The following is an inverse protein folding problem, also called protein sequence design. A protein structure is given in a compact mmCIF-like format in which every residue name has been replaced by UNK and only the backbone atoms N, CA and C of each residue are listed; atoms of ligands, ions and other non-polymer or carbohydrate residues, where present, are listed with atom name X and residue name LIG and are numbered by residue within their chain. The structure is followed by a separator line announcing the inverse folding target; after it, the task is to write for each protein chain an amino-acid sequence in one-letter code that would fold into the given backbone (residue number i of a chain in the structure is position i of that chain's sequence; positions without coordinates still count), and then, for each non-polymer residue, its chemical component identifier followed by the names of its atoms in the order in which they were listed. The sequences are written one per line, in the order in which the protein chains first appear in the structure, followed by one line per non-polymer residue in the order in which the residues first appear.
data_IF_874535422136
#
_entry.id   IF_874535422136
#
_cell.length_a   1.000
_cell.length_b   1.000
_cell.length_c   1.000
_cell.angle_alpha   90.00
_cell.angle_beta   90.00
_cell.angle_gamma   90.00
#
_symmetry.space_group_name_H-M   'P 1'
#
loop_
_entity.id
_entity.type
_entity.pdbx_description
1 polymer ?
#
# COMPACT_ATOMS: atom_id res chain seq x y z
N UNK A 1 19.15 8.64 -24.05
CA UNK A 1 18.15 7.65 -24.18
C UNK A 1 18.04 7.07 -22.33
N UNK A 2 16.70 7.61 -21.93
CA UNK A 2 16.51 7.16 -20.73
C UNK A 2 16.29 5.76 -20.52
N UNK A 3 17.05 4.80 -19.38
CA UNK A 3 17.03 3.50 -19.25
C UNK A 3 15.55 3.61 -17.93
N UNK A 4 15.66 4.31 -16.97
CA UNK A 4 14.14 4.67 -15.96
C UNK A 4 13.68 5.40 -16.79
N UNK A 5 12.03 5.15 -16.87
CA UNK A 5 11.27 6.88 -16.81
C UNK A 5 10.92 6.88 -15.16
N UNK A 6 11.15 6.21 -14.15
CA UNK A 6 11.00 6.53 -12.87
C UNK A 6 11.43 5.48 -11.82
N UNK A 7 12.16 6.21 -10.48
CA UNK A 7 12.71 5.32 -9.66
C UNK A 7 11.75 5.59 -8.36
N UNK A 8 11.27 4.87 -7.80
CA UNK A 8 10.41 5.34 -6.11
C UNK A 8 10.42 4.02 -5.62
N UNK A 9 9.98 4.14 -4.24
CA UNK A 9 9.72 3.66 -3.10
C UNK A 9 8.58 3.73 -2.67
N UNK A 10 7.40 2.80 -3.03
CA UNK A 10 6.38 3.68 -2.45
C UNK A 10 6.45 3.44 -0.64
N UNK A 11 5.25 4.47 -0.07
CA UNK A 11 5.58 4.46 1.29
C UNK A 11 3.86 4.39 1.57
N UNK A 12 3.62 4.49 2.83
CA UNK A 12 2.55 4.63 3.64
C UNK A 12 2.45 5.68 4.86
N UNK A 13 1.16 6.06 4.75
CA UNK A 13 0.72 6.53 6.36
C UNK A 13 0.35 6.08 7.45
N UNK A 14 1.53 5.76 8.29
CA UNK A 14 1.40 5.35 9.71
C UNK A 14 1.07 6.01 10.88
N UNK A 15 0.18 5.59 11.53
CA UNK A 15 0.03 6.41 12.72
C UNK A 15 0.87 5.67 14.15
N UNK A 16 1.60 7.21 15.10
CA UNK A 16 2.64 6.68 15.88
C UNK A 16 2.06 7.77 16.61
N UNK A 17 1.85 7.12 18.07
CA UNK A 17 1.77 7.91 19.71
C UNK A 17 2.80 8.27 20.06
N UNK A 18 3.25 9.71 20.20
CA UNK A 18 4.12 10.37 20.68
C UNK A 18 3.40 11.24 21.76
N UNK A 19 4.18 11.22 22.92
CA UNK A 19 3.57 11.89 23.88
C UNK A 19 2.16 12.29 24.44
N UNK A 20 1.10 11.34 24.14
CA UNK A 20 -0.43 10.92 24.00
C UNK A 20 -0.80 11.70 22.74
N UNK A 21 -0.28 12.39 22.07
CA UNK A 21 -0.82 12.90 20.80
C UNK A 21 -0.21 11.47 19.58
N UNK A 22 -1.51 11.65 18.68
CA UNK A 22 -1.25 10.81 17.61
C UNK A 22 -0.65 11.54 16.22
N UNK A 23 0.77 11.46 15.40
CA UNK A 23 1.12 12.08 14.79
C UNK A 23 1.06 10.18 13.19
N UNK A 24 0.76 11.40 11.92
CA UNK A 24 1.52 10.71 10.72
C UNK A 24 2.70 10.39 11.03
N UNK A 25 3.38 9.31 10.56
CA UNK A 25 4.61 8.71 10.15
C UNK A 25 4.76 8.25 8.59
N UNK A 26 5.44 8.40 8.13
CA UNK A 26 5.61 7.88 6.59
C UNK A 26 6.59 6.86 6.48
N UNK A 27 6.20 5.84 6.56
CA UNK A 27 6.49 4.53 6.56
C UNK A 27 7.49 3.55 4.85
N UNK A 28 8.02 2.96 4.78
CA UNK A 28 8.21 1.99 3.59
C UNK A 28 7.49 1.21 3.43
N UNK A 29 6.61 0.95 2.38
CA UNK A 29 5.49 -0.41 2.16
C UNK A 29 6.19 -0.95 2.06
N UNK A 30 7.48 -1.56 1.10
CA UNK A 30 7.93 -2.54 0.96
C UNK A 30 9.54 -2.32 1.81
N UNK A 31 9.50 -2.55 2.86
CA UNK A 31 11.26 -2.23 3.10
C UNK A 31 12.72 -2.88 2.48
N UNK A 32 13.29 -2.31 2.07
CA UNK A 32 14.42 -2.93 1.45
C UNK A 32 13.94 -2.94 -0.40
N UNK A 33 13.02 -2.38 -0.65
CA UNK A 33 12.46 -2.53 -2.02
C UNK A 33 12.62 -1.17 -2.75
N UNK A 34 12.81 -0.90 -4.65
CA UNK A 34 13.04 -0.21 -4.83
C UNK A 34 12.11 -0.41 -6.32
N UNK A 35 11.04 0.36 -6.39
CA UNK A 35 10.45 0.21 -7.99
C UNK A 35 11.42 0.95 -8.80
N UNK A 36 11.36 0.53 -10.41
CA UNK A 36 11.68 1.24 -11.25
C UNK A 36 10.59 0.76 -12.79
N UNK A 37 10.18 1.72 -13.17
CA UNK A 37 9.17 1.76 -14.19
C UNK A 37 10.53 2.23 -15.25
N UNK A 38 10.33 1.19 -16.45
CA UNK A 38 11.01 1.96 -17.80
C UNK A 38 10.03 1.16 -18.72
N UNK A 39 10.25 1.73 -19.73
CA UNK A 39 9.47 1.11 -21.43
C UNK A 39 10.49 0.65 -22.17
N UNK A 40 11.74 0.30 -21.92
CA UNK A 40 12.96 -0.06 -22.26
C UNK A 40 13.64 -1.14 -21.34
N UNK A 41 12.49 -2.44 -21.26
CA UNK A 41 13.04 -3.47 -19.75
C UNK A 41 14.42 -4.30 -20.70
N UNK A 42 14.75 -4.85 -21.43
CA UNK A 42 15.62 -5.33 -21.84
C UNK A 42 16.98 -4.50 -21.39
N UNK A 43 16.91 -3.73 -22.13
CA UNK A 43 17.97 -2.14 -21.66
C UNK A 43 18.24 -1.68 -20.40
N UNK A 44 16.87 -2.01 -19.33
CA UNK A 44 17.20 -1.69 -18.02
C UNK A 44 18.14 -3.09 -17.51
N UNK A 45 17.33 -4.50 -17.59
CA UNK A 45 18.33 -5.27 -17.01
C UNK A 45 19.54 -5.61 -17.29
N UNK A 46 19.88 -5.08 -18.62
CA UNK A 46 21.19 -5.39 -19.05
C UNK A 46 22.47 -3.92 -18.02
N UNK A 47 21.07 -2.71 -17.90
CA UNK A 47 22.02 -2.07 -17.27
C UNK A 47 22.11 -2.28 -16.06
N UNK A 48 21.37 -3.46 -15.38
CA UNK A 48 20.84 -3.48 -13.57
C UNK A 48 22.25 -4.55 -13.79
N UNK A 49 22.43 -5.51 -14.33
CA UNK A 49 23.50 -6.52 -14.53
C UNK A 49 24.82 -5.51 -13.90
N UNK A 50 25.34 -4.69 -14.44
CA UNK A 50 26.35 -4.05 -14.56
C UNK A 50 26.27 -3.21 -13.26
N UNK A 51 25.57 -2.93 -12.29
CA UNK A 51 25.84 -2.48 -11.16
C UNK A 51 26.12 -3.58 -9.87
N UNK A 52 27.42 -3.34 -9.44
CA UNK A 52 27.64 -4.19 -8.33
C UNK A 52 27.38 -3.98 -6.90
N UNK A 53 26.26 -5.04 -5.91
CA UNK A 53 26.37 -5.10 -4.86
C UNK A 53 25.61 -4.74 -4.53
N UNK A 54 25.05 -3.20 -5.09
CA UNK A 54 24.06 -2.46 -3.60
C UNK A 54 22.79 -2.65 -4.16
N UNK A 55 22.51 -2.61 -5.34
CA UNK A 55 20.93 -2.55 -5.83
C UNK A 55 21.01 -4.37 -6.46
N UNK A 56 19.76 -4.89 -6.33
CA UNK A 56 19.62 -6.30 -6.73
C UNK A 56 17.98 -6.41 -6.82
N UNK A 57 18.03 -6.43 -8.61
CA UNK A 57 16.51 -7.28 -9.26
C UNK A 57 15.94 -8.51 -8.39
N UNK A 58 14.48 -8.38 -8.51
CA UNK A 58 13.93 -9.23 -7.43
C UNK A 58 13.92 -10.22 -8.93
N UNK A 59 14.53 -11.54 -7.96
CA UNK A 59 14.88 -12.58 -9.65
C UNK A 59 13.92 -14.05 -8.76
N UNK A 60 13.06 -14.45 -9.77
CA UNK A 60 12.45 -15.75 -9.68
C UNK A 60 12.55 -16.71 -11.08
N UNK A 61 12.84 -17.91 -10.13
CA UNK A 61 13.39 -18.98 -11.20
C UNK A 61 14.67 -18.39 -12.17
N UNK A 62 15.59 -17.69 -11.47
CA UNK A 62 16.87 -17.51 -12.27
C UNK A 62 16.57 -16.25 -13.44
N UNK A 63 15.58 -15.44 -13.66
CA UNK A 63 15.65 -14.20 -14.45
C UNK A 63 14.72 -13.44 -13.31
N UNK A 64 15.06 -11.81 -13.95
CA UNK A 64 14.02 -10.71 -13.58
C UNK A 64 12.62 -10.74 -13.33
N UNK A 65 11.86 -10.32 -12.34
CA UNK A 65 10.59 -10.86 -12.55
C UNK A 65 10.13 -9.11 -12.28
N UNK A 66 9.22 -8.86 -13.39
CA UNK A 66 8.56 -7.75 -13.63
C UNK A 66 7.64 -7.87 -12.73
N UNK A 67 7.10 -6.51 -12.57
CA UNK A 67 5.09 -6.49 -11.92
C UNK A 67 4.52 -6.98 -13.18
N UNK A 68 3.07 -7.64 -12.76
CA UNK A 68 2.34 -7.86 -13.44
C UNK A 68 1.45 -6.67 -14.15
N UNK A 69 0.47 -6.63 -15.17
CA UNK A 69 -0.13 -5.22 -15.26
C UNK A 69 -0.99 -5.10 -14.34
N UNK A 70 -1.85 -6.28 -13.63
CA UNK A 70 -2.30 -6.00 -12.79
C UNK A 70 -2.13 -6.19 -11.62
N UNK A 71 -0.91 -6.24 -11.00
CA UNK A 71 -0.57 -5.78 -9.94
C UNK A 71 0.27 -4.47 -9.40
N UNK A 72 0.33 -4.08 -11.15
CA UNK A 72 0.46 -2.53 -10.87
C UNK A 72 -0.48 -1.52 -10.73
N UNK A 73 -1.31 -1.77 -11.35
CA UNK A 73 -2.59 -1.69 -11.47
C UNK A 73 -3.22 -1.08 -9.92
N UNK A 74 -3.48 -2.19 -9.66
CA UNK A 74 -3.72 -2.20 -7.70
C UNK A 74 -3.05 -1.32 -7.19
N UNK A 75 -1.32 -1.23 -7.46
CA UNK A 75 -0.53 -0.37 -6.23
C UNK A 75 -0.83 1.18 -6.72
N UNK A 76 -1.29 1.12 -8.09
CA UNK A 76 -1.14 2.76 -8.74
C UNK A 76 -2.29 3.73 -8.17
N UNK A 77 -3.85 2.24 -7.96
CA UNK A 77 -5.00 2.77 -6.80
C UNK A 77 -4.69 3.03 -5.74
N UNK A 78 -3.80 2.57 -5.38
CA UNK A 78 -3.87 3.10 -3.67
C UNK A 78 -2.57 3.79 -3.31
N UNK A 79 -1.56 4.43 -4.44
CA UNK A 79 -0.91 5.02 -4.42
C UNK A 79 -1.32 6.61 -5.09
N UNK A 80 -0.75 7.91 -4.10
CA UNK A 80 -1.02 9.28 -4.64
C UNK A 80 0.23 9.46 -5.61
N UNK A 81 0.18 10.67 -5.68
CA UNK A 81 1.11 11.40 -6.36
C UNK A 81 2.31 11.33 -6.04
N UNK A 82 2.86 11.32 -4.75
CA UNK A 82 3.62 10.95 -3.53
C UNK A 82 4.04 10.11 -3.85
N UNK A 83 3.51 8.82 -4.69
CA UNK A 83 3.46 7.34 -4.35
C UNK A 83 3.54 7.12 -2.58
N UNK A 84 2.78 6.91 -2.08
CA UNK A 84 1.92 6.66 -1.01
C UNK A 84 0.81 6.37 -0.77
N UNK A 85 0.41 5.99 0.33
CA UNK A 85 -0.78 5.27 0.71
C UNK A 85 -1.12 5.74 1.86
N UNK A 86 -2.06 6.99 1.64
CA UNK A 86 -2.51 7.57 2.67
C UNK A 86 -3.43 7.03 3.79
N UNK A 87 -3.06 7.19 4.75
CA UNK A 87 -4.19 6.45 5.93
C UNK A 87 -6.32 6.63 5.88
N UNK A 88 -6.95 5.51 5.67
CA UNK A 88 -8.13 5.49 5.56
C UNK A 88 -9.05 6.01 6.64
N UNK A 89 -10.01 6.39 6.86
CA UNK A 89 -10.83 6.71 7.83
C UNK A 89 -11.92 5.72 7.45
N UNK A 90 -12.06 4.96 8.50
CA UNK A 90 -13.41 3.68 8.22
C UNK A 90 -14.36 3.25 9.52
N UNK A 91 -15.33 3.10 9.44
CA UNK A 91 -15.91 2.32 10.78
C UNK A 91 -16.02 0.91 10.43
N UNK A 92 -15.96 0.31 11.88
CA UNK A 92 -17.29 -1.23 11.76
C UNK A 92 -18.55 -0.82 11.90
N UNK A 93 -19.08 -1.62 11.14
CA UNK A 93 -20.62 -1.50 10.51
C UNK A 93 -20.83 -2.80 10.75
N UNK A 94 -21.33 -3.33 11.85
CA UNK A 94 -22.07 -4.45 12.06
C UNK A 94 -20.84 -5.83 11.95
N UNK A 95 -19.70 -5.59 12.91
CA UNK A 95 -18.54 -6.60 12.76
C UNK A 95 -17.94 -6.06 11.12
N UNK A 96 -18.31 -5.63 10.21
CA UNK A 96 -17.51 -5.20 8.60
C UNK A 96 -17.11 -3.85 8.56
N UNK A 97 -15.95 -4.08 8.00
CA UNK A 97 -15.06 -2.90 7.76
C UNK A 97 -15.89 -2.00 6.68
N UNK A 98 -16.13 -0.72 7.07
CA UNK A 98 -16.59 0.37 5.60
C UNK A 98 -16.12 1.29 5.65
N UNK A 99 -15.18 1.75 4.37
CA UNK A 99 -14.27 2.53 3.88
C UNK A 99 -15.24 4.15 3.70
N UNK A 100 -14.60 4.77 4.72
CA UNK A 100 -15.61 6.18 4.59
C UNK A 100 -14.96 6.95 3.45
N UNK A 101 -13.25 7.05 3.55
CA UNK A 101 -12.71 7.38 2.18
C UNK A 101 -10.76 7.11 2.53
N UNK A 102 -10.64 7.11 1.49
CA UNK A 102 -9.17 7.12 1.80
C UNK A 102 -8.96 5.68 0.50
N UNK A 103 -7.21 4.97 0.46
CA UNK A 103 -7.06 4.08 -0.61
C UNK A 103 -7.75 2.85 -0.32
N UNK A 104 -8.57 2.35 0.58
CA UNK A 104 -8.91 0.93 1.29
C UNK A 104 -10.36 0.93 0.44
N UNK A 105 -10.89 1.90 -0.71
CA UNK A 105 -11.88 1.91 -0.61
C UNK A 105 -12.18 1.29 -1.67
N UNK A 106 -13.42 0.00 -1.95
CA UNK A 106 -13.06 -0.94 -2.54
C UNK A 106 -12.31 -2.19 -2.74
N UNK A 107 -10.99 -2.13 -1.14
CA UNK A 107 -9.83 -2.58 -1.28
C UNK A 107 -10.31 -3.60 0.28
N UNK A 108 -11.36 -4.00 0.56
CA UNK A 108 -11.83 -4.41 2.21
C UNK A 108 -11.74 -5.79 2.39
N UNK A 109 -11.79 -6.92 0.53
CA UNK A 109 -11.38 -8.45 0.64
C UNK A 109 -9.61 -8.18 1.28
N UNK A 110 -9.07 -7.52 0.47
CA UNK A 110 -8.14 -7.97 0.96
C UNK A 110 -7.14 -7.49 2.44
N UNK A 111 -8.29 -7.24 3.63
CA UNK A 111 -8.00 -7.03 4.66
C UNK A 111 -7.94 -8.12 5.58
N UNK A 112 -6.38 -8.58 6.48
CA UNK A 112 -6.73 -9.20 7.27
C UNK A 112 -6.58 -9.07 8.12
N UNK A 113 -6.04 -8.52 9.00
CA UNK A 113 -6.50 -7.68 10.14
C UNK A 113 -6.39 -6.33 10.47
N UNK A 114 -6.74 -6.05 11.76
CA UNK A 114 -6.66 -4.60 12.03
C UNK A 114 -6.31 -4.59 13.33
N UNK A 115 -5.63 -3.70 13.52
CA UNK A 115 -4.75 -3.14 14.86
C UNK A 115 -5.49 -2.02 15.19
N UNK A 116 -6.82 -1.87 15.68
CA UNK A 116 -6.76 -0.43 16.20
C UNK A 116 -5.99 0.41 17.32
N UNK A 117 -5.47 -0.42 18.16
CA UNK A 117 -4.44 0.65 18.87
C UNK A 117 -3.29 1.39 18.31
N UNK A 118 -2.84 0.08 16.98
CA UNK A 118 -1.63 0.88 16.13
C UNK A 118 -2.34 1.58 15.44
N UNK A 119 -3.43 1.70 15.19
CA UNK A 119 -4.15 1.86 13.61
C UNK A 119 -3.43 1.65 12.26
N UNK A 120 -3.46 0.22 12.54
CA UNK A 120 -2.97 -0.14 11.51
C UNK A 120 -3.90 -1.40 10.59
N UNK A 121 -3.85 -1.34 9.57
CA UNK A 121 -4.44 -2.92 8.79
C UNK A 121 -3.34 -3.88 7.96
N UNK A 122 -3.38 -4.76 8.07
CA UNK A 122 -2.64 -6.05 7.54
C UNK A 122 -3.30 -6.46 6.13
N UNK A 123 -2.77 -6.21 4.99
CA UNK A 123 -3.10 -6.51 4.01
C UNK A 123 -2.88 -7.63 3.42
N UNK A 124 -3.50 -8.92 2.70
CA UNK A 124 -2.71 -9.54 1.70
C UNK A 124 -3.04 -9.22 0.14
N UNK A 125 -1.79 -8.54 -0.41
CA UNK A 125 -1.78 -8.48 -2.01
C UNK A 125 -0.97 -9.55 -2.54
N UNK A 126 -1.12 -9.55 -3.46
CA UNK A 126 -0.80 -10.17 -4.88
C UNK A 126 0.35 -9.28 -5.43
N UNK A 127 1.67 -9.60 -5.26
CA UNK A 127 2.61 -9.06 -6.12
C UNK A 127 4.02 -10.17 -5.99
N UNK A 128 4.71 -10.13 -7.65
CA UNK A 128 5.89 -10.88 -7.99
C UNK A 128 4.86 -11.76 -8.19
N UNK A 129 3.74 -12.54 -8.49
CA UNK A 129 2.97 -13.35 -8.59
C UNK A 129 3.05 -14.43 -7.16
N UNK A 130 3.28 -13.43 -5.87
CA UNK A 130 2.76 -14.10 -4.84
C UNK A 130 2.32 -13.33 -3.85
N UNK A 131 1.73 -13.79 -2.33
CA UNK A 131 0.97 -13.39 -1.30
C UNK A 131 2.09 -12.37 -0.79
N UNK A 132 1.89 -11.26 -0.12
CA UNK A 132 2.62 -10.69 0.22
C UNK A 132 1.63 -10.03 0.74
N UNK A 133 2.34 -9.57 2.71
CA UNK A 133 1.96 -8.71 3.19
C UNK A 133 1.89 -7.28 3.32
N UNK A 134 1.27 -6.49 3.35
CA UNK A 134 1.44 -4.82 3.60
C UNK A 134 1.09 -4.26 5.09
N UNK A 135 1.69 -3.26 5.50
CA UNK A 135 0.76 -2.49 6.50
C UNK A 135 0.09 -0.94 5.90
N UNK A 136 -1.08 -0.45 6.23
CA UNK A 136 -1.47 0.78 5.86
C UNK A 136 -1.97 1.34 6.57
N UNK A 137 -1.64 2.55 7.26
CA UNK A 137 -2.52 3.51 8.18
C UNK A 137 -4.50 3.38 7.87
N UNK A 138 -5.03 3.43 9.04
CA UNK A 138 -6.75 3.36 9.36
C UNK A 138 -6.56 3.97 10.30
N UNK A 139 -8.04 4.89 11.02
CA UNK A 139 -8.79 5.38 11.78
C UNK A 139 -10.18 4.78 11.59
N UNK A 140 -10.37 3.94 13.02
CA UNK A 140 -12.07 3.48 13.15
C UNK A 140 -12.22 4.22 13.95
N UNK A 141 -12.96 5.61 14.19
CA UNK A 141 -13.55 6.33 14.90
C UNK A 141 -14.69 6.15 15.71
N UNK A 142 -15.30 5.06 15.58
CA UNK A 142 -16.75 4.08 16.09
C UNK A 142 -16.91 3.26 15.43
N UNK A 143 -17.57 2.25 15.91
CA UNK A 143 -18.48 0.70 15.94
C UNK A 143 -19.27 1.37 15.45
N UNK A 144 -20.64 0.72 14.41
CA UNK A 144 -22.01 1.30 14.55
C UNK A 144 -22.27 0.26 13.83
N UNK A 145 -23.99 0.28 14.11
CA UNK A 145 -24.85 -0.76 13.81
C UNK A 145 -25.16 0.15 12.48
N UNK A 146 -25.73 -0.95 11.81
CA UNK A 146 -26.58 -0.05 10.36
C UNK A 146 -27.46 1.06 10.50
N UNK A 147 -28.56 1.24 11.29
CA UNK A 147 -28.72 1.72 11.38
C UNK A 147 -28.42 3.55 11.80
N UNK A 148 -27.12 3.37 13.01
CA UNK A 148 -26.48 4.29 12.94
C UNK A 148 -25.60 4.72 12.24
N UNK A 149 -25.29 4.38 11.38
CA UNK A 149 -24.46 4.80 10.00
C UNK A 149 -25.27 5.19 9.13
N UNK A 150 -26.66 4.83 8.47
CA UNK A 150 -27.09 5.18 7.87
C UNK A 150 -27.70 6.88 8.23
N UNK A 151 -27.94 6.78 9.80
CA UNK A 151 -28.66 8.18 10.53
C UNK A 151 -27.38 9.14 10.15
N UNK A 152 -25.95 8.37 10.56
CA UNK A 152 -24.62 9.64 10.27
C UNK A 152 -24.64 9.92 8.73
N UNK A 153 -24.78 9.25 7.53
CA UNK A 153 -24.38 9.49 6.63
C UNK A 153 -25.71 10.46 6.29
N UNK A 154 -26.92 10.33 6.70
CA UNK A 154 -27.83 11.20 6.83
C UNK A 154 -27.96 12.48 6.92
N UNK A 155 -26.89 12.49 8.05
CA UNK A 155 -26.52 13.82 9.06
C UNK A 155 -25.40 14.86 7.49
N UNK A 156 -25.22 13.98 6.89
CA UNK A 156 -23.94 14.92 6.26
C UNK A 156 -24.59 15.21 4.75
#
# INVERSE_FOLDING_TARGET
MEVADKIFSPSYEGMHKYQGEWHIEINKLFPGYVFIQSENADQLETYLEHLSGTVTPVQIGGGFYPIRTEEQAFLKEMLDADDCVRYSLDYIVDGKLVVERGPLSGKTDHVRKIDRHKRIANLTIRLFGQDRQIRVGLEIPARLTVAEYQQQKAAT
#
